data_IF_037282764706
#
_entry.id   IF_037282764706
#
_cell.length_a   1.000
_cell.length_b   1.000
_cell.length_c   1.000
_cell.angle_alpha   90.00
_cell.angle_beta   90.00
_cell.angle_gamma   90.00
#
_symmetry.space_group_name_H-M   'P 1'
#
loop_
_entity.id
_entity.type
_entity.pdbx_description
1 polymer ?
#
# COMPACT_ATOMS: atom_id res chain seq x y z
N UNK A 1 39.22 64.23 32.78
CA UNK A 1 37.72 63.50 32.97
C UNK A 1 37.93 62.21 33.68
N UNK A 2 37.69 62.49 35.17
CA UNK A 2 37.88 61.68 36.08
C UNK A 2 36.87 60.54 36.34
N UNK A 3 37.34 59.58 36.52
CA UNK A 3 36.20 58.35 37.24
C UNK A 3 35.89 58.06 38.80
N UNK A 4 34.59 58.46 38.36
CA UNK A 4 33.64 58.18 40.08
C UNK A 4 33.65 56.62 40.49
N UNK A 5 34.21 56.74 41.80
CA UNK A 5 34.44 55.34 42.27
C UNK A 5 33.20 55.54 43.65
N UNK A 6 32.53 54.17 43.24
CA UNK A 6 31.58 54.26 44.54
C UNK A 6 32.33 54.05 45.98
N UNK A 7 31.77 54.81 47.25
CA UNK A 7 32.26 53.93 47.98
C UNK A 7 31.20 52.68 48.68
N UNK A 8 31.48 51.86 49.01
CA UNK A 8 31.14 50.51 49.49
C UNK A 8 31.47 51.20 51.02
N UNK A 9 29.97 50.98 51.79
CA UNK A 9 29.81 51.16 52.86
C UNK A 9 29.61 49.46 54.03
N UNK A 10 30.25 49.71 55.04
CA UNK A 10 30.23 48.50 55.77
C UNK A 10 28.74 47.90 55.56
N UNK A 11 28.79 46.50 55.42
CA UNK A 11 27.23 45.78 55.08
C UNK A 11 27.30 45.43 57.13
N UNK A 12 26.69 45.81 57.81
CA UNK A 12 26.26 45.49 59.18
C UNK A 12 25.86 43.80 59.16
N UNK A 13 26.34 42.76 59.59
CA UNK A 13 26.02 40.94 59.32
C UNK A 13 25.28 41.07 60.77
N UNK A 14 23.78 40.37 60.95
CA UNK A 14 22.98 40.10 61.76
C UNK A 14 23.53 39.13 62.87
N UNK A 15 23.72 39.70 63.62
CA UNK A 15 24.25 38.73 65.17
C UNK A 15 23.16 37.15 65.65
N UNK A 16 23.51 36.47 65.18
CA UNK A 16 22.23 35.24 65.45
C UNK A 16 22.68 34.98 66.93
N UNK A 17 21.84 35.30 68.05
CA UNK A 17 21.76 34.93 69.32
C UNK A 17 21.61 33.75 69.05
N UNK A 18 22.68 32.54 69.77
CA UNK A 18 22.94 31.98 70.46
C UNK A 18 21.87 31.55 71.71
N UNK A 19 20.63 30.89 71.06
CA UNK A 19 19.51 30.80 72.21
C UNK A 19 20.09 29.31 73.44
N UNK A 20 21.09 28.72 72.92
CA UNK A 20 21.36 27.63 74.07
C UNK A 20 22.59 27.91 74.94
N UNK A 21 22.50 28.55 75.72
CA UNK A 21 23.48 28.43 76.64
C UNK A 21 23.04 28.17 78.38
N UNK A 22 23.39 27.33 78.97
CA UNK A 22 23.09 26.60 79.85
C UNK A 22 22.23 25.60 79.82
N UNK A 23 22.43 23.97 79.31
CA UNK A 23 21.19 23.13 79.65
C UNK A 23 22.34 22.44 80.70
N UNK A 24 21.77 21.45 80.73
CA UNK A 24 22.29 20.51 82.33
C UNK A 24 23.46 19.78 81.33
N UNK A 25 24.38 19.18 82.06
CA UNK A 25 25.09 18.43 81.62
C UNK A 25 25.44 16.84 81.10
N UNK A 26 25.99 17.03 79.72
CA UNK A 26 25.52 15.74 78.93
C UNK A 26 25.09 14.51 79.55
N UNK A 27 25.72 14.14 80.66
CA UNK A 27 25.18 13.02 81.40
C UNK A 27 24.12 13.08 82.20
N UNK A 28 23.69 13.94 82.59
CA UNK A 28 22.22 14.75 82.88
C UNK A 28 21.19 13.79 81.89
N UNK A 29 21.25 14.31 80.90
CA UNK A 29 20.36 14.19 80.01
C UNK A 29 20.30 13.04 79.24
N UNK A 30 21.75 12.67 79.26
CA UNK A 30 21.65 10.88 78.62
C UNK A 30 21.30 9.95 79.83
N UNK A 31 21.40 10.36 80.69
CA UNK A 31 20.41 9.45 82.44
C UNK A 31 18.68 9.66 82.41
N UNK A 32 18.69 10.87 81.98
CA UNK A 32 16.84 11.31 81.86
C UNK A 32 16.41 10.06 80.47
N UNK A 33 16.94 10.15 79.77
CA UNK A 33 16.96 9.37 78.14
C UNK A 33 16.76 7.84 78.65
N UNK A 34 17.67 7.78 79.51
CA UNK A 34 17.84 6.39 79.62
C UNK A 34 16.70 5.71 80.01
N UNK A 35 16.77 6.23 81.37
CA UNK A 35 15.51 6.31 82.28
C UNK A 35 13.68 6.25 81.47
N UNK A 36 13.89 7.47 81.11
CA UNK A 36 12.34 7.31 80.27
C UNK A 36 12.55 6.26 79.33
N UNK A 37 13.38 5.94 78.55
CA UNK A 37 13.61 4.82 78.01
C UNK A 37 13.46 3.50 78.44
N UNK A 38 13.57 3.32 79.09
CA UNK A 38 13.96 2.13 80.29
C UNK A 38 12.40 2.31 81.31
N UNK A 39 11.36 3.13 81.64
CA UNK A 39 10.27 3.05 81.96
C UNK A 39 9.21 2.99 80.50
N UNK A 40 9.66 3.73 79.40
CA UNK A 40 8.82 3.42 77.85
C UNK A 40 8.62 1.99 77.61
N UNK A 41 9.88 1.24 77.83
CA UNK A 41 10.01 -0.12 77.66
C UNK A 41 9.36 -1.14 78.99
N UNK A 42 9.14 -0.88 80.03
CA UNK A 42 8.52 -1.38 81.15
C UNK A 42 7.19 -1.07 81.27
N UNK A 43 6.54 0.30 80.70
CA UNK A 43 5.35 0.13 80.49
C UNK A 43 5.10 -0.13 79.05
N UNK A 44 5.63 -0.19 78.67
CA UNK A 44 5.49 -1.01 76.74
C UNK A 44 5.19 -2.80 77.27
N UNK A 45 6.00 -3.16 78.26
CA UNK A 45 5.59 -4.98 78.34
C UNK A 45 5.06 -4.79 79.00
N UNK A 46 4.13 -4.22 79.92
CA UNK A 46 2.60 -4.23 80.85
C UNK A 46 1.38 -3.81 79.62
N UNK A 47 0.94 -3.18 79.14
CA UNK A 47 -0.47 -3.11 78.83
C UNK A 47 -0.20 -2.97 76.88
N UNK A 48 0.65 -3.31 76.23
CA UNK A 48 0.23 -3.93 74.90
C UNK A 48 -0.30 -2.38 74.04
N UNK A 49 -0.23 -1.19 75.08
CA UNK A 49 -1.20 -0.44 74.23
C UNK A 49 0.10 0.34 72.61
N UNK A 50 0.87 -0.29 72.57
CA UNK A 50 2.36 -0.05 71.28
C UNK A 50 1.60 -0.50 70.43
N UNK A 51 0.73 -1.40 70.40
CA UNK A 51 0.23 -2.41 68.89
C UNK A 51 -1.06 -1.43 68.65
N UNK A 52 -2.16 -0.51 69.67
CA UNK A 52 -3.04 0.62 69.32
C UNK A 52 -2.35 1.30 68.33
N UNK A 53 -1.50 2.13 68.96
CA UNK A 53 -0.72 3.07 68.28
C UNK A 53 0.01 3.11 66.81
N UNK A 54 0.04 1.74 66.69
CA UNK A 54 1.15 0.90 65.27
C UNK A 54 -0.28 1.03 64.83
N UNK A 55 -1.04 0.57 65.05
CA UNK A 55 -2.60 0.22 64.63
C UNK A 55 -3.41 1.60 63.94
N UNK A 56 -3.05 2.96 64.95
CA UNK A 56 -3.44 3.96 65.04
C UNK A 56 -2.47 5.11 63.83
N UNK A 57 -0.97 4.94 63.56
CA UNK A 57 -0.13 5.04 63.15
C UNK A 57 -0.33 4.47 61.81
N UNK A 58 -0.90 3.35 61.48
CA UNK A 58 -0.97 2.77 60.11
C UNK A 58 -1.99 3.23 59.69
N UNK A 59 -2.94 3.70 59.87
CA UNK A 59 -3.97 4.20 59.64
C UNK A 59 -3.99 5.75 58.81
N UNK A 60 -2.71 6.39 59.81
CA UNK A 60 -2.82 7.79 58.93
C UNK A 60 -1.42 7.34 58.27
N UNK A 61 -0.54 6.54 57.78
CA UNK A 61 0.25 6.14 56.74
C UNK A 61 -0.35 5.67 55.54
N UNK A 62 -1.52 5.02 55.86
CA UNK A 62 -2.16 4.15 54.47
C UNK A 62 -2.57 4.99 53.73
N UNK A 63 -3.00 6.57 53.76
CA UNK A 63 -3.05 7.26 52.85
C UNK A 63 -2.07 7.63 52.08
N UNK A 64 -1.00 8.00 52.89
CA UNK A 64 -0.10 8.58 52.24
C UNK A 64 0.79 7.41 51.31
N UNK A 65 1.28 6.19 51.44
CA UNK A 65 0.93 5.48 50.97
C UNK A 65 0.42 4.95 49.72
N UNK A 66 -1.14 5.22 49.91
CA UNK A 66 -1.87 5.08 48.64
C UNK A 66 -1.59 6.36 47.55
N UNK A 67 -1.25 7.56 48.15
CA UNK A 67 -0.93 8.58 47.49
C UNK A 67 0.82 8.69 46.94
N UNK A 68 1.34 8.03 47.38
CA UNK A 68 3.29 7.44 46.74
C UNK A 68 2.47 6.21 45.72
N UNK A 69 2.06 5.38 45.91
CA UNK A 69 1.29 3.91 45.38
C UNK A 69 0.57 4.58 43.84
N UNK A 70 -0.18 5.70 43.66
CA UNK A 70 -0.44 6.19 42.68
C UNK A 70 0.28 6.28 41.72
N UNK A 71 0.54 5.27 40.67
CA UNK A 71 1.78 5.56 40.14
C UNK A 71 2.17 6.92 38.78
N UNK A 72 2.90 6.89 38.50
CA UNK A 72 2.97 7.41 36.80
C UNK A 72 2.15 6.82 35.84
N UNK A 73 1.44 5.96 36.17
CA UNK A 73 0.63 5.21 35.24
C UNK A 73 -0.73 6.15 35.02
N UNK A 74 -1.27 6.84 35.94
CA UNK A 74 -1.80 7.83 35.35
C UNK A 74 -1.19 8.81 34.38
N UNK A 75 -0.53 8.92 34.33
CA UNK A 75 0.00 10.17 33.82
C UNK A 75 0.72 9.80 32.15
N UNK A 76 1.24 8.75 32.29
CA UNK A 76 1.43 7.88 31.41
C UNK A 76 0.49 7.51 30.02
N UNK A 77 -0.78 7.15 31.03
CA UNK A 77 -2.15 6.73 30.28
C UNK A 77 -2.96 8.51 29.87
N UNK A 78 -2.57 9.36 30.43
CA UNK A 78 -3.02 10.75 29.97
C UNK A 78 -2.19 11.13 28.73
N UNK A 79 -1.08 11.01 29.15
CA UNK A 79 -0.57 11.54 27.76
C UNK A 79 -0.95 10.72 26.66
N UNK A 80 -0.48 8.97 26.56
CA UNK A 80 -0.92 8.44 25.56
C UNK A 80 -1.88 8.36 25.16
N UNK A 81 -3.27 9.04 25.97
CA UNK A 81 -4.61 9.42 25.30
C UNK A 81 -4.33 10.49 24.56
N UNK A 82 -3.84 11.25 24.95
CA UNK A 82 -3.58 12.67 24.48
C UNK A 82 -3.24 12.25 23.27
N UNK A 83 -1.77 11.93 23.08
CA UNK A 83 -1.22 11.54 21.92
C UNK A 83 -1.54 11.07 20.99
N UNK A 84 -2.34 9.80 21.17
CA UNK A 84 -3.34 9.40 20.55
C UNK A 84 -3.91 9.86 19.93
N UNK A 85 -4.59 11.19 20.41
CA UNK A 85 -5.87 11.47 20.18
C UNK A 85 -5.67 12.92 18.91
N UNK A 86 -4.12 13.30 19.28
CA UNK A 86 -3.45 14.11 18.33
C UNK A 86 -3.44 13.57 17.02
N UNK A 87 -2.54 12.48 16.84
CA UNK A 87 -2.20 11.55 15.96
C UNK A 87 -3.35 11.45 15.05
N UNK A 88 -4.58 10.31 15.81
CA UNK A 88 -5.68 10.21 15.00
C UNK A 88 -6.22 11.59 14.53
N UNK A 89 -6.42 12.67 14.76
CA UNK A 89 -6.65 14.52 14.13
C UNK A 89 -5.62 13.72 12.92
N UNK A 90 -4.26 14.33 13.02
CA UNK A 90 -3.12 14.73 12.22
C UNK A 90 -3.82 13.74 11.04
N UNK A 91 -4.03 11.90 11.41
CA UNK A 91 -3.99 11.02 10.28
C UNK A 91 -5.56 11.56 9.34
N UNK A 92 -6.65 11.67 10.32
CA UNK A 92 -7.83 12.25 9.82
C UNK A 92 -7.87 13.53 8.83
N UNK A 93 -7.06 14.57 9.32
CA UNK A 93 -7.00 15.39 8.25
C UNK A 93 -5.52 14.84 7.15
N UNK A 94 -4.87 14.46 7.48
CA UNK A 94 -4.22 13.66 6.38
C UNK A 94 -4.77 13.11 5.18
N UNK A 95 -5.97 12.16 5.76
CA UNK A 95 -6.93 11.27 4.42
C UNK A 95 -8.00 12.03 4.11
N UNK A 96 -8.43 13.14 4.83
CA UNK A 96 -9.29 13.97 4.01
C UNK A 96 -8.42 14.86 3.04
N UNK A 97 -7.12 15.39 3.14
CA UNK A 97 -6.39 16.14 2.14
C UNK A 97 -6.25 15.32 1.09
N UNK A 98 -5.69 13.70 1.24
CA UNK A 98 -5.90 13.04 0.18
C UNK A 98 -7.42 12.60 -0.66
N UNK A 99 -7.96 12.60 0.62
CA UNK A 99 -9.09 12.33 -0.53
C UNK A 99 -9.48 13.91 -1.47
N UNK A 100 -9.44 14.89 -0.88
CA UNK A 100 -9.66 16.03 -1.90
C UNK A 100 -8.66 15.87 -3.22
N UNK A 101 -7.48 15.57 -2.87
CA UNK A 101 -6.64 15.10 -4.26
C UNK A 101 -7.31 14.15 -5.08
N UNK A 102 -7.80 13.10 -4.40
CA UNK A 102 -7.98 12.01 -5.04
C UNK A 102 -9.76 12.35 -6.24
N UNK A 103 -10.40 13.22 -5.25
CA UNK A 103 -11.54 14.00 -6.28
C UNK A 103 -11.22 14.83 -7.28
N UNK A 104 -10.12 15.37 -6.65
CA UNK A 104 -9.36 16.59 -7.96
C UNK A 104 -9.23 16.13 -8.95
N UNK A 105 -8.13 14.34 -9.05
CA UNK A 105 -8.14 13.71 -9.59
C UNK A 105 -8.69 13.63 -10.48
N UNK A 106 -9.68 12.81 -10.12
CA UNK A 106 -10.79 12.11 -10.76
C UNK A 106 -11.47 12.95 -11.52
N UNK A 107 -12.02 14.16 -10.86
CA UNK A 107 -12.63 15.62 -11.84
C UNK A 107 -11.76 15.91 -13.00
N UNK A 108 -10.52 15.70 -12.70
CA UNK A 108 -9.71 16.11 -13.98
C UNK A 108 -9.93 14.84 -15.20
N UNK A 109 -9.94 14.22 -14.86
CA UNK A 109 -10.04 12.46 -15.68
C UNK A 109 -11.15 12.85 -15.90
N UNK A 110 -12.75 12.80 -15.67
CA UNK A 110 -13.82 13.19 -16.49
C UNK A 110 -13.52 14.33 -17.18
N UNK A 111 -13.27 14.87 -16.74
CA UNK A 111 -13.17 16.66 -17.88
C UNK A 111 -11.93 16.20 -19.56
N UNK A 112 -11.30 15.26 -18.91
CA UNK A 112 -10.30 14.70 -20.23
C UNK A 112 -10.96 13.64 -20.76
N UNK A 113 -11.27 12.77 -19.97
CA UNK A 113 -12.40 12.26 -20.89
C UNK A 113 -13.31 12.87 -21.46
N UNK A 114 -13.75 13.62 -21.02
CA UNK A 114 -15.54 14.20 -21.99
C UNK A 114 -14.89 15.00 -22.86
N UNK A 115 -13.80 15.65 -22.82
CA UNK A 115 -12.87 16.32 -24.04
C UNK A 115 -12.42 15.52 -25.26
N UNK A 116 -11.74 13.58 -24.56
CA UNK A 116 -11.45 13.12 -25.83
C UNK A 116 -12.61 12.34 -26.14
N UNK A 117 -13.91 12.37 -25.55
CA UNK A 117 -14.82 11.97 -26.65
C UNK A 117 -15.49 13.09 -27.35
N UNK A 118 -15.50 14.08 -27.38
CA UNK A 118 -15.74 15.59 -28.02
C UNK A 118 -14.64 15.42 -29.10
N UNK A 119 -13.53 15.32 -28.81
CA UNK A 119 -12.53 15.14 -29.87
C UNK A 119 -12.34 14.18 -30.98
N UNK A 120 -13.19 12.85 -30.22
CA UNK A 120 -13.19 11.81 -31.12
C UNK A 120 -14.53 11.90 -31.92
N UNK A 121 -15.89 12.50 -31.32
CA UNK A 121 -16.80 12.73 -32.25
C UNK A 121 -16.77 14.04 -33.65
N UNK A 122 -15.28 15.00 -32.89
CA UNK A 122 -15.46 15.82 -34.34
C UNK A 122 -14.17 14.99 -35.36
N UNK A 123 -13.86 14.25 -34.81
CA UNK A 123 -12.75 13.47 -36.12
C UNK A 123 -13.62 11.69 -36.62
N UNK A 124 -14.98 11.74 -36.10
CA UNK A 124 -15.39 10.52 -36.64
C UNK A 124 -15.22 9.27 -36.28
N UNK A 125 -14.79 9.43 -35.72
CA UNK A 125 -14.00 8.25 -34.67
C UNK A 125 -14.67 7.47 -33.87
N UNK A 126 -15.45 6.55 -34.30
CA UNK A 126 -16.65 6.32 -33.01
C UNK A 126 -15.79 5.10 -31.92
N UNK A 127 -15.30 5.44 -31.60
CA UNK A 127 -14.58 5.12 -30.07
C UNK A 127 -15.13 5.45 -28.86
N UNK A 128 -16.00 4.70 -28.62
CA UNK A 128 -17.34 4.86 -26.98
C UNK A 128 -15.94 4.08 -25.68
N UNK A 129 -15.14 5.35 -25.34
CA UNK A 129 -14.68 5.22 -23.92
C UNK A 129 -15.71 4.74 -23.18
N UNK A 130 -16.76 4.08 -23.51
CA UNK A 130 -17.89 3.58 -22.50
C UNK A 130 -17.28 3.07 -21.09
N UNK A 131 -18.31 2.89 -20.05
CA UNK A 131 -17.97 1.99 -18.46
C UNK A 131 -17.91 0.78 -19.26
N UNK A 132 -16.70 -0.35 -19.28
CA UNK A 132 -16.46 -1.53 -19.56
C UNK A 132 -17.04 -2.78 -18.57
N UNK A 133 -18.03 -3.37 -18.65
CA UNK A 133 -18.53 -4.26 -17.60
C UNK A 133 -16.94 -4.79 -17.29
N UNK A 134 -17.20 -5.04 -16.09
CA UNK A 134 -15.54 -5.70 -15.18
C UNK A 134 -16.34 -6.55 -14.05
N UNK A 135 -15.45 -7.70 -13.89
CA UNK A 135 -15.71 -8.28 -13.24
C UNK A 135 -14.83 -9.26 -12.26
N UNK A 136 -14.94 -9.11 -11.10
CA UNK A 136 -13.97 -9.21 -9.82
C UNK A 136 -13.85 -10.77 -9.69
N UNK A 137 -12.76 -11.45 -9.67
CA UNK A 137 -12.76 -12.92 -8.91
C UNK A 137 -11.81 -12.55 -7.94
N UNK A 138 -11.78 -14.02 -7.39
CA UNK A 138 -10.96 -14.14 -6.21
C UNK A 138 -9.75 -15.23 -6.95
N UNK A 139 -8.89 -15.27 -6.41
CA UNK A 139 -7.56 -16.55 -6.91
C UNK A 139 -8.16 -18.16 -5.82
N UNK A 140 -7.91 -18.97 -6.53
CA UNK A 140 -7.95 -20.34 -5.76
C UNK A 140 -7.05 -20.43 -5.78
N UNK A 141 -5.83 -20.81 -6.85
CA UNK A 141 -4.44 -21.88 -6.81
C UNK A 141 -3.51 -20.46 -7.62
N UNK A 142 -2.42 -21.18 -6.98
CA UNK A 142 -1.35 -20.61 -7.89
C UNK A 142 -0.30 -21.18 -7.94
N UNK A 143 0.02 -21.54 -9.64
CA UNK A 143 0.74 -22.52 -10.14
C UNK A 143 1.83 -21.54 -10.47
N UNK A 144 3.24 -21.35 -9.73
CA UNK A 144 4.73 -20.79 -10.21
C UNK A 144 5.79 -21.64 -10.41
N UNK A 145 5.39 -22.99 -11.17
CA UNK A 145 6.29 -23.69 -11.81
C UNK A 145 7.42 -22.85 -12.35
N UNK A 146 8.51 -22.46 -12.85
CA UNK A 146 9.12 -22.13 -13.61
C UNK A 146 9.19 -22.42 -15.23
N UNK A 147 8.52 -23.07 -15.50
CA UNK A 147 7.97 -23.41 -17.07
C UNK A 147 6.37 -23.15 -16.90
N UNK A 148 5.85 -22.81 -16.00
CA UNK A 148 3.91 -22.46 -15.79
C UNK A 148 3.60 -21.77 -14.94
N UNK A 149 3.22 -20.21 -15.08
CA UNK A 149 2.92 -19.42 -14.65
C UNK A 149 0.87 -19.55 -14.93
N UNK A 150 0.59 -19.98 -13.85
CA UNK A 150 -0.88 -20.15 -14.28
C UNK A 150 -1.74 -19.98 -13.02
N UNK A 151 -2.57 -19.13 -12.72
CA UNK A 151 -3.65 -18.78 -11.27
C UNK A 151 -5.13 -19.76 -12.11
N UNK A 152 -5.58 -19.93 -11.04
CA UNK A 152 -7.08 -20.56 -10.85
C UNK A 152 -7.99 -19.30 -10.22
N UNK A 153 -9.54 -18.81 -10.48
CA UNK A 153 -10.06 -17.93 -10.26
C UNK A 153 -11.50 -18.73 -10.19
N UNK A 154 -11.97 -18.05 -9.08
CA UNK A 154 -13.10 -18.72 -9.15
C UNK A 154 -14.78 -18.32 -9.54
N UNK A 155 -14.40 -17.88 -10.97
CA UNK A 155 -15.22 -16.98 -12.04
C UNK A 155 -15.26 -18.39 -13.12
N UNK A 156 -16.68 -18.90 -14.38
CA UNK A 156 -16.54 -19.39 -14.81
C UNK A 156 -17.36 -19.02 -16.29
N UNK A 157 -17.92 -19.68 -16.96
CA UNK A 157 -18.84 -19.93 -17.75
C UNK A 157 -19.62 -19.26 -17.96
N UNK A 158 -20.40 -19.76 -16.87
CA UNK A 158 -21.62 -18.99 -15.98
C UNK A 158 -21.73 -17.60 -15.67
N UNK A 159 -20.75 -16.99 -15.52
CA UNK A 159 -20.20 -15.48 -15.25
C UNK A 159 -20.37 -14.90 -16.82
N UNK A 160 -20.21 -15.69 -18.04
CA UNK A 160 -19.88 -15.18 -19.16
C UNK A 160 -18.05 -15.02 -19.74
N UNK A 161 -17.47 -15.79 -18.56
CA UNK A 161 -15.85 -15.21 -19.37
C UNK A 161 -15.39 -16.39 -20.34
N UNK A 162 -14.70 -15.83 -21.13
CA UNK A 162 -14.39 -16.70 -22.48
C UNK A 162 -12.45 -17.08 -22.41
N UNK A 163 -12.20 -17.97 -22.96
CA UNK A 163 -10.86 -17.80 -23.71
C UNK A 163 -9.94 -16.69 -24.21
N UNK A 164 -8.93 -16.24 -23.62
CA UNK A 164 -8.66 -14.58 -24.16
C UNK A 164 -8.87 -13.86 -24.00
N UNK A 165 -9.46 -13.83 -22.48
CA UNK A 165 -10.00 -12.75 -21.86
C UNK A 165 -8.72 -12.00 -20.95
N UNK A 166 -8.42 -11.05 -21.05
CA UNK A 166 -7.63 -10.41 -19.74
C UNK A 166 -8.19 -10.28 -18.76
N UNK A 167 -7.27 -10.35 -17.70
CA UNK A 167 -6.90 -10.14 -16.35
C UNK A 167 -6.22 -8.98 -15.85
N UNK A 168 -6.73 -8.45 -15.05
CA UNK A 168 -5.64 -7.31 -14.15
C UNK A 168 -5.85 -7.21 -12.91
N UNK A 169 -5.20 -6.09 -12.38
CA UNK A 169 -4.95 -6.41 -10.87
C UNK A 169 -4.93 -4.45 -10.72
N UNK A 170 -5.02 -4.45 -9.13
CA UNK A 170 -4.76 -2.41 -9.17
C UNK A 170 -3.66 -2.15 -9.94
N UNK A 171 -2.61 -2.51 -10.39
CA UNK A 171 -1.42 -2.30 -11.24
C UNK A 171 -1.33 -2.15 -12.38
N UNK A 172 -2.11 -3.41 -13.14
CA UNK A 172 -1.39 -3.42 -14.10
C UNK A 172 -2.24 -5.11 -14.75
N UNK A 173 -2.02 -5.50 -15.97
CA UNK A 173 -2.25 -6.44 -16.62
C UNK A 173 -1.33 -7.85 -16.20
N UNK A 174 -2.19 -8.48 -15.54
CA UNK A 174 -1.74 -9.57 -14.93
C UNK A 174 -1.18 -10.87 -15.92
N UNK A 175 -2.51 -11.31 -16.80
CA UNK A 175 -2.45 -12.07 -17.47
C UNK A 175 -3.75 -12.10 -18.43
N UNK A 176 -4.05 -13.62 -18.94
CA UNK A 176 -5.25 -13.59 -19.91
C UNK A 176 -6.10 -15.26 -19.64
N UNK A 177 -6.87 -15.42 -19.73
CA UNK A 177 -7.74 -16.44 -19.40
C UNK A 177 -7.59 -17.66 -20.90
N UNK A 178 -6.84 -18.33 -20.27
CA UNK A 178 -6.34 -20.08 -21.43
C UNK A 178 -7.40 -20.92 -20.95
N UNK A 179 -8.39 -20.86 -19.94
CA UNK A 179 -9.01 -22.06 -20.05
C UNK A 179 -10.43 -21.46 -19.04
N UNK A 180 -11.90 -22.33 -19.48
CA UNK A 180 -12.61 -21.40 -18.99
C UNK A 180 -13.73 -22.93 -18.41
N UNK A 181 -13.91 -23.19 -17.42
CA UNK A 181 -14.54 -24.15 -17.16
C UNK A 181 -16.16 -23.56 -16.64
N UNK A 182 -16.94 -24.60 -16.01
CA UNK A 182 -17.88 -23.94 -15.98
C UNK A 182 -18.46 -23.07 -14.43
N UNK A 183 -17.46 -23.30 -13.47
CA UNK A 183 -17.09 -22.29 -12.36
C UNK A 183 -16.18 -21.65 -11.87
N UNK A 184 -14.74 -22.26 -12.69
CA UNK A 184 -13.34 -21.83 -12.11
C UNK A 184 -13.05 -21.76 -13.54
N UNK A 185 -11.82 -21.21 -13.67
CA UNK A 185 -11.42 -20.71 -14.66
C UNK A 185 -9.49 -20.52 -14.87
N UNK A 186 -8.74 -20.77 -15.41
CA UNK A 186 -7.44 -20.39 -15.50
C UNK A 186 -6.84 -20.04 -16.37
N UNK A 187 -5.91 -18.71 -15.15
CA UNK A 187 -5.30 -17.54 -16.16
C UNK A 187 -3.98 -18.06 -16.31
N UNK A 188 -3.33 -17.64 -17.38
CA UNK A 188 -1.87 -17.44 -18.00
C UNK A 188 -1.35 -16.39 -17.82
N UNK A 189 -0.39 -16.08 -16.49
CA UNK A 189 0.27 -14.88 -16.36
C UNK A 189 1.27 -14.39 -17.65
N UNK A 190 1.05 -12.88 -16.91
CA UNK A 190 2.09 -12.21 -18.60
C UNK A 190 3.92 -12.51 -18.23
N UNK A 191 4.06 -13.54 -17.22
CA UNK A 191 5.43 -14.09 -16.59
C UNK A 191 5.67 -15.47 -17.16
N UNK A 192 4.57 -16.05 -17.49
CA UNK A 192 5.07 -17.53 -18.22
C UNK A 192 5.15 -17.45 -19.19
N UNK A 193 6.64 -18.45 -19.93
CA UNK A 193 7.27 -18.18 -20.86
C UNK A 193 6.69 -18.33 -22.05
N UNK A 194 5.56 -19.20 -22.18
CA UNK A 194 4.58 -19.18 -23.50
C UNK A 194 3.52 -17.63 -23.78
N UNK A 195 3.82 -17.27 -22.78
CA UNK A 195 3.23 -15.75 -22.93
C UNK A 195 3.45 -14.40 -23.56
N UNK A 196 2.99 -13.91 -24.64
CA UNK A 196 3.30 -12.66 -25.49
C UNK A 196 2.34 -11.83 -25.24
N UNK A 197 2.69 -10.32 -24.61
CA UNK A 197 1.54 -8.89 -24.61
C UNK A 197 2.39 -8.06 -25.65
N UNK A 198 1.01 -7.62 -26.96
CA UNK A 198 1.84 -6.25 -27.17
C UNK A 198 1.51 -5.37 -26.37
N UNK A 199 2.31 -4.50 -26.49
CA UNK A 199 3.14 -3.30 -25.82
C UNK A 199 3.24 -2.42 -26.58
N UNK A 200 3.35 -0.75 -26.23
CA UNK A 200 4.00 0.20 -26.67
C UNK A 200 4.43 0.94 -25.50
N UNK A 201 5.77 1.65 -25.29
CA UNK A 201 5.81 2.45 -24.53
C UNK A 201 5.30 3.93 -24.79
N UNK A 202 4.93 4.51 -23.76
CA UNK A 202 3.86 4.98 -23.37
C UNK A 202 4.73 6.43 -23.41
N UNK A 203 5.64 6.57 -23.56
CA UNK A 203 6.82 8.42 -23.77
C UNK A 203 6.43 8.19 -25.57
N UNK A 204 7.06 7.11 -26.48
CA UNK A 204 7.27 7.34 -27.54
C UNK A 204 6.32 6.67 -28.27
N UNK A 205 5.48 6.13 -27.88
CA UNK A 205 4.50 5.09 -28.76
C UNK A 205 5.34 4.31 -29.16
N UNK A 206 6.64 3.39 -29.51
CA UNK A 206 6.63 2.80 -29.76
C UNK A 206 6.53 1.21 -29.51
N UNK A 207 6.04 0.28 -30.35
CA UNK A 207 5.05 -0.48 -29.95
C UNK A 207 6.12 -1.94 -30.59
N UNK A 208 5.72 -3.20 -29.59
CA UNK A 208 6.68 -4.28 -29.40
C UNK A 208 6.27 -5.15 -28.92
N UNK A 209 6.83 -6.29 -28.62
CA UNK A 209 6.25 -7.81 -27.58
C UNK A 209 6.84 -7.55 -26.61
N UNK A 210 5.99 -8.09 -25.22
CA UNK A 210 7.24 -8.28 -24.39
C UNK A 210 6.63 -9.86 -23.87
N UNK A 211 7.45 -10.79 -23.67
CA UNK A 211 7.76 -12.39 -23.57
C UNK A 211 7.94 -12.47 -21.75
N UNK A 212 6.94 -13.49 -21.54
CA UNK A 212 7.19 -14.07 -20.34
C UNK A 212 8.68 -14.81 -19.79
N UNK A 213 9.47 -15.00 -19.07
CA UNK A 213 10.66 -15.21 -18.50
C UNK A 213 10.79 -16.31 -18.00
N UNK A 214 9.56 -16.52 -17.37
CA UNK A 214 9.09 -17.75 -16.30
C UNK A 214 10.05 -17.21 -15.04
N UNK A 215 10.46 -15.94 -14.86
CA UNK A 215 10.33 -15.16 -13.84
C UNK A 215 9.53 -14.56 -13.23
N UNK A 216 8.65 -14.49 -11.43
CA UNK A 216 7.78 -13.65 -11.16
C UNK A 216 7.79 -12.19 -11.67
N UNK A 217 9.06 -11.72 -11.43
CA UNK A 217 9.41 -10.20 -11.41
C UNK A 217 10.36 -9.66 -12.73
N UNK A 218 10.36 -10.40 -14.17
CA UNK A 218 11.25 -10.25 -15.45
C UNK A 218 10.26 -10.66 -16.77
N UNK A 219 10.41 -9.33 -17.54
CA UNK A 219 9.88 -9.77 -18.95
C UNK A 219 11.05 -9.40 -19.85
N UNK A 220 10.88 -9.76 -20.63
CA UNK A 220 12.07 -9.35 -21.85
C UNK A 220 11.39 -8.98 -23.40
N UNK A 221 11.87 -7.96 -23.80
CA UNK A 221 11.51 -7.58 -25.12
C UNK A 221 12.60 -7.18 -25.79
N UNK A 222 12.33 -8.57 -26.61
CA UNK A 222 13.70 -9.17 -28.13
C UNK A 222 13.38 -8.36 -29.21
N UNK A 223 14.56 -8.21 -30.07
CA UNK A 223 14.49 -7.29 -31.16
C UNK A 223 13.79 -5.45 -31.50
N UNK A 224 14.42 -5.22 -30.19
CA UNK A 224 14.33 -3.84 -30.51
C UNK A 224 15.62 -2.75 -31.54
N UNK A 225 15.28 -2.08 -32.23
CA UNK A 225 16.21 -1.42 -32.82
C UNK A 225 16.96 -0.81 -31.91
N UNK A 226 18.16 -0.96 -32.17
CA UNK A 226 19.45 0.34 -31.36
C UNK A 226 19.00 1.64 -31.45
N UNK A 227 18.35 2.02 -32.28
CA UNK A 227 17.83 3.41 -32.63
C UNK A 227 16.49 3.79 -32.02
N UNK A 228 15.94 2.95 -31.28
CA UNK A 228 14.86 3.06 -30.28
C UNK A 228 14.90 3.62 -29.66
N UNK A 229 14.11 5.08 -28.86
CA UNK A 229 14.20 5.38 -28.06
C UNK A 229 13.53 5.05 -26.97
N UNK A 230 14.28 4.30 -26.08
CA UNK A 230 13.38 3.33 -24.92
C UNK A 230 14.81 3.63 -24.03
N UNK A 231 13.68 4.04 -22.60
CA UNK A 231 15.14 4.11 -21.77
C UNK A 231 14.29 3.49 -20.02
N UNK A 232 15.79 3.39 -19.14
CA UNK A 232 15.10 2.77 -17.98
C UNK A 232 14.01 3.80 -17.33
N UNK A 233 13.06 2.78 -17.18
CA UNK A 233 11.62 3.72 -16.22
C UNK A 233 10.43 4.13 -17.22
N UNK A 234 10.63 4.07 -18.39
CA UNK A 234 9.57 3.98 -19.33
C UNK A 234 8.60 3.06 -19.21
N UNK A 235 7.45 3.23 -18.74
CA UNK A 235 6.21 2.45 -18.48
C UNK A 235 5.97 2.24 -20.09
N UNK A 236 5.55 0.88 -19.87
CA UNK A 236 5.02 0.06 -20.98
C UNK A 236 3.61 -0.53 -20.89
N UNK A 237 2.48 -0.10 -21.74
CA UNK A 237 0.90 0.18 -21.39
C UNK A 237 0.80 -0.80 -22.77
N UNK A 238 -0.05 -1.56 -22.31
CA UNK A 238 -1.13 -2.23 -23.45
C UNK A 238 -0.75 -1.82 -25.09
N UNK A 239 -0.72 -2.09 -25.92
CA UNK A 239 -0.83 -1.58 -27.46
C UNK A 239 -2.16 -1.53 -27.76
N UNK A 240 -3.27 -2.79 -27.54
CA UNK A 240 -4.78 -2.87 -27.73
C UNK A 240 -4.54 -3.87 -29.41
N UNK A 241 -3.42 -4.20 -29.90
CA UNK A 241 -3.34 -4.98 -30.82
C UNK A 241 -3.52 -6.14 -30.98
N UNK A 242 -4.04 -7.21 -31.52
CA UNK A 242 -5.40 -8.31 -32.07
C UNK A 242 -6.29 -8.37 -31.62
N UNK A 243 -6.44 -6.91 -30.20
CA UNK A 243 -8.00 -6.92 -29.66
C UNK A 243 -8.17 -7.60 -28.50
N UNK A 244 -7.56 -8.26 -27.98
CA UNK A 244 -7.29 -9.49 -26.46
C UNK A 244 -6.71 -8.38 -25.64
N UNK A 245 -6.33 -7.69 -24.99
CA UNK A 245 -6.01 -6.53 -24.20
C UNK A 245 -6.92 -5.58 -24.62
N UNK A 246 -7.12 -4.67 -23.25
CA UNK A 246 -7.65 -3.21 -23.74
C UNK A 246 -6.28 -2.30 -24.02
N UNK A 247 -6.14 -1.44 -25.03
CA UNK A 247 -5.32 -0.71 -25.06
C UNK A 247 -5.06 0.66 -23.97
N UNK A 248 -3.73 1.00 -23.99
CA UNK A 248 -3.01 1.85 -22.78
C UNK A 248 -3.24 1.56 -21.24
N UNK A 249 -3.42 0.20 -20.79
CA UNK A 249 -3.41 -0.24 -19.50
C UNK A 249 -1.80 -0.48 -18.65
N UNK A 250 -1.24 -0.58 -18.06
CA UNK A 250 -0.34 -0.41 -17.47
C UNK A 250 0.54 -1.91 -17.45
N UNK A 251 1.38 -2.58 -18.34
CA UNK A 251 2.10 -4.13 -18.14
C UNK A 251 3.55 -3.75 -17.11
N UNK A 252 4.42 -3.09 -17.48
CA UNK A 252 5.32 -3.41 -17.20
C UNK A 252 6.17 -1.63 -16.95
N UNK A 253 7.32 -1.72 -16.05
CA UNK A 253 8.24 -0.79 -16.37
C UNK A 253 10.24 -1.07 -16.67
N UNK A 254 10.56 -0.58 -17.75
CA UNK A 254 11.94 -0.83 -18.33
C UNK A 254 12.80 -0.50 -17.32
N UNK A 255 13.63 -1.73 -16.80
CA UNK A 255 14.45 -1.80 -15.62
C UNK A 255 16.40 -1.99 -16.91
N UNK A 256 16.57 -2.56 -17.37
CA UNK A 256 17.35 -2.48 -18.26
C UNK A 256 17.28 -2.24 -19.44
N UNK A 257 18.53 -1.87 -20.17
CA UNK A 257 18.41 -1.58 -21.99
C UNK A 257 19.70 -2.49 -21.79
N UNK A 258 19.88 -3.74 -22.90
CA UNK A 258 21.00 -3.59 -22.83
C UNK A 258 20.88 -3.61 -24.59
N UNK A 259 22.22 -3.34 -25.02
CA UNK A 259 22.62 -2.91 -26.78
C UNK A 259 23.78 -4.28 -27.06
N UNK A 260 23.44 -5.02 -27.93
CA UNK A 260 24.10 -5.81 -28.44
C UNK A 260 24.26 -5.73 -30.06
N UNK A 261 25.35 -5.89 -30.80
CA UNK A 261 25.91 -5.45 -31.86
C UNK A 261 24.65 -6.24 -32.84
N UNK A 262 23.80 -5.09 -33.39
CA UNK A 262 22.46 -5.26 -34.30
C UNK A 262 21.24 -5.44 -33.52
N UNK A 263 21.14 -5.70 -31.93
CA UNK A 263 19.80 -5.69 -31.81
C UNK A 263 19.88 -5.01 -30.19
N UNK A 264 18.74 -4.81 -29.22
CA UNK A 264 18.76 -4.54 -27.84
C UNK A 264 17.66 -5.15 -27.53
N UNK A 265 18.10 -5.70 -26.01
CA UNK A 265 17.14 -6.73 -25.60
C UNK A 265 17.14 -5.46 -23.91
N UNK A 266 15.85 -5.56 -24.13
CA UNK A 266 15.33 -4.51 -22.66
C UNK A 266 14.48 -5.67 -21.78
N UNK A 267 14.87 -5.30 -20.63
CA UNK A 267 14.44 -5.89 -19.46
C UNK A 267 12.94 -5.34 -18.82
N UNK A 268 12.08 -5.49 -18.57
CA UNK A 268 10.91 -5.11 -17.34
C UNK A 268 10.49 -5.42 -16.82
N UNK A 269 10.28 -5.00 -15.81
CA UNK A 269 9.36 -5.31 -14.45
C UNK A 269 8.05 -5.33 -14.40
N UNK A 270 7.36 -6.85 -14.41
CA UNK A 270 5.94 -5.89 -14.13
C UNK A 270 5.35 -5.60 -13.28
N UNK A 271 4.15 -4.67 -13.73
CA UNK A 271 3.51 -4.09 -12.87
C UNK A 271 2.46 -4.44 -11.81
N UNK A 272 1.90 -5.60 -12.36
CA UNK A 272 0.90 -6.00 -11.34
C UNK A 272 1.67 -6.80 -10.67
N UNK A 273 0.96 -7.46 -9.51
CA UNK A 273 1.34 -7.74 -8.33
C UNK A 273 1.39 -9.72 -8.79
N UNK A 274 2.27 -10.29 -8.75
CA UNK A 274 1.88 -11.37 -9.33
C UNK A 274 1.47 -12.50 -8.00
N UNK A 275 2.40 -11.96 -6.97
CA UNK A 275 2.45 -12.74 -5.96
C UNK A 275 1.69 -12.63 -4.50
N UNK A 276 0.90 -11.71 -5.11
CA UNK A 276 0.22 -11.17 -3.87
C UNK A 276 -1.08 -11.05 -3.81
N UNK A 277 -1.60 -10.84 -4.86
CA UNK A 277 -2.99 -10.27 -5.44
C UNK A 277 -4.00 -11.38 -4.97
N UNK A 278 -5.10 -11.27 -4.06
CA UNK A 278 -5.69 -12.13 -3.67
C UNK A 278 -7.20 -11.60 -4.49
N UNK A 279 -7.46 -10.64 -5.06
CA UNK A 279 -8.53 -10.58 -5.95
C UNK A 279 -7.89 -9.80 -7.64
N UNK A 280 -8.87 -10.64 -8.60
CA UNK A 280 -8.25 -10.10 -9.81
C UNK A 280 -9.48 -9.36 -10.56
N UNK A 281 -9.41 -8.71 -11.76
CA UNK A 281 -10.35 -8.19 -12.74
C UNK A 281 -10.66 -8.12 -13.78
N UNK A 282 -11.60 -8.80 -14.13
CA UNK A 282 -12.21 -9.54 -15.26
C UNK A 282 -12.61 -8.20 -16.39
N UNK A 283 -11.78 -7.98 -17.44
CA UNK A 283 -12.45 -6.91 -18.49
C UNK A 283 -12.53 -7.45 -19.83
N UNK A 284 -13.78 -6.77 -20.16
CA UNK A 284 -14.27 -7.25 -21.52
C UNK A 284 -13.57 -6.24 -22.58
N UNK A 285 -12.60 -6.26 -23.53
CA UNK A 285 -12.15 -5.06 -24.54
C UNK A 285 -13.21 -4.98 -25.52
N UNK A 286 -13.13 -3.63 -25.80
CA UNK A 286 -14.31 -3.45 -27.04
C UNK A 286 -14.08 -4.20 -28.18
N UNK A 287 -14.80 -4.80 -28.50
CA UNK A 287 -15.02 -5.36 -29.72
C UNK A 287 -14.73 -4.83 -30.77
N UNK A 288 -13.53 -5.00 -31.62
CA UNK A 288 -13.23 -4.80 -32.65
C UNK A 288 -14.09 -5.93 -33.75
N UNK A 289 -14.78 -4.82 -34.74
CA UNK A 289 -15.57 -5.58 -35.43
C UNK A 289 -14.79 -6.27 -36.46
N UNK A 290 -14.56 -7.64 -36.13
CA UNK A 290 -13.79 -8.42 -37.28
C UNK A 290 -14.05 -7.57 -38.61
N UNK A 291 -13.56 -6.95 -39.50
CA UNK A 291 -13.98 -7.14 -40.98
C UNK A 291 -13.94 -8.53 -41.46
N UNK A 292 -15.45 -8.42 -42.28
CA UNK A 292 -15.98 -9.40 -42.59
C UNK A 292 -14.86 -10.19 -43.68
N UNK A 293 -14.96 -11.42 -43.16
CA UNK A 293 -13.81 -12.49 -44.38
C UNK A 293 -14.75 -11.85 -45.35
N UNK A 294 -13.36 -11.83 -46.23
CA UNK A 294 -14.30 -11.55 -47.91
C UNK A 294 -15.27 -12.57 -48.21
N UNK A 295 -16.67 -12.69 -48.55
CA UNK A 295 -17.03 -13.34 -49.03
C UNK A 295 -16.11 -14.02 -50.62
N UNK A 296 -15.86 -15.43 -50.11
CA UNK A 296 -15.82 -16.01 -51.43
C UNK A 296 -16.29 -15.62 -52.38
N UNK A 297 -16.42 -15.52 -53.72
CA UNK A 297 -16.67 -15.20 -54.91
C UNK A 297 -17.49 -16.67 -54.97
N UNK A 298 -18.76 -16.37 -55.22
CA UNK A 298 -19.70 -17.28 -55.35
C UNK A 298 -19.40 -17.99 -56.83
N UNK A 299 -18.65 -19.01 -56.94
CA UNK A 299 -18.24 -20.07 -57.69
C UNK A 299 -19.61 -19.95 -58.59
N UNK A 300 -19.94 -19.53 -59.33
CA UNK A 300 -20.67 -19.55 -60.73
C UNK A 300 -20.63 -20.97 -61.57
N UNK A 301 -21.87 -21.54 -61.47
CA UNK A 301 -22.45 -22.80 -61.76
C UNK A 301 -21.89 -23.58 -63.05
N UNK A 302 -21.27 -24.33 -63.30
CA UNK A 302 -21.27 -23.98 -64.99
C UNK A 302 -22.24 -24.49 -65.86
N UNK A 303 -22.40 -23.64 -66.59
CA UNK A 303 -23.50 -24.01 -67.82
C UNK A 303 -23.08 -25.48 -68.11
N UNK A 304 -24.98 -25.99 -67.44
CA UNK A 304 -25.45 -27.36 -68.48
C UNK A 304 -24.94 -26.75 -69.82
N UNK A 305 -24.46 -28.16 -70.69
CA UNK A 305 -24.60 -28.39 -72.04
C UNK A 305 -25.90 -28.22 -73.05
N UNK A 306 -26.12 -27.69 -73.57
CA UNK A 306 -27.54 -27.68 -74.64
C UNK A 306 -27.33 -29.44 -75.44
N UNK A 307 -28.25 -29.49 -74.85
CA UNK A 307 -28.60 -31.48 -75.99
C UNK A 307 -29.67 -30.62 -77.15
N UNK A 308 -28.62 -30.39 -77.64
CA UNK A 308 -29.52 -30.50 -79.51
C UNK A 308 -29.48 -31.62 -80.14
N UNK A 309 -30.14 -32.96 -79.92
CA UNK A 309 -30.42 -33.97 -80.95
C UNK A 309 -30.82 -34.08 -81.88
N UNK A 310 -30.47 -33.47 -83.00
CA UNK A 310 -31.87 -33.55 -84.03
C UNK A 310 -31.17 -34.91 -84.62
N UNK A 311 -32.44 -35.67 -85.00
CA UNK A 311 -32.62 -37.07 -85.45
C UNK A 311 -33.67 -36.94 -86.99
N UNK A 312 -32.77 -37.70 -87.58
CA UNK A 312 -33.48 -37.94 -89.04
C UNK A 312 -34.45 -38.87 -88.49
#
# INVERSE_FOLDING_TARGET
>A
MTPITPVIGPSKRPTIKQIFTAGPPLFARLLVLASLSIVLMTVDHREHHLDDVRAALSVLVYPVQLLVDLPGTTGEWFRESLATRRDLQEQNASLRTQQLVLNTQLQKLESLETENMRLRALLDSSFQVGKRPMLIAELLSVDMDPYRHQIEINKGTLDHLYAGQPLLDSQGIMGQLVHVGPFTATAMLITDPSHAIPVQVNRTGLRTIALGTGSTDRLELPHIPINADVRVGDLLVSSGLGGRFPPGYPVAEVVSVEQEPGNSTIEARPRAHLDRSREVLLVWPPRVATPASPVAPETAAPDAPDSDTKSP
#
